data_IF_233251769174
#
_entry.id   IF_233251769174
#
_cell.length_a   1.000
_cell.length_b   1.000
_cell.length_c   1.000
_cell.angle_alpha   90.00
_cell.angle_beta   90.00
_cell.angle_gamma   90.00
#
_symmetry.space_group_name_H-M   'P 1'
#
loop_
_entity.id
_entity.type
_entity.pdbx_description
1 polymer ?
#
# COMPACT_ATOMS: atom_id res chain seq x y z
N UNK A 1 11.14 -21.46 26.65
CA UNK A 1 12.06 -19.89 25.96
C UNK A 1 11.11 -19.42 24.98
N UNK A 2 10.05 -18.52 25.56
CA UNK A 2 9.47 -17.68 24.70
C UNK A 2 9.51 -16.42 24.53
N UNK A 3 10.50 -16.18 24.37
CA UNK A 3 10.79 -14.63 23.86
C UNK A 3 10.44 -13.63 22.95
N UNK A 4 9.62 -12.71 23.21
CA UNK A 4 8.88 -12.01 22.17
C UNK A 4 9.68 -11.22 20.70
N UNK A 5 9.25 -12.15 19.66
CA UNK A 5 9.73 -11.62 18.28
C UNK A 5 10.25 -10.22 18.65
N UNK A 6 11.24 -9.67 18.55
CA UNK A 6 12.00 -8.46 18.32
C UNK A 6 10.82 -7.51 17.28
N UNK A 7 10.63 -6.47 17.22
CA UNK A 7 9.87 -5.62 16.16
C UNK A 7 10.13 -6.18 15.09
N UNK A 8 11.32 -6.07 14.70
CA UNK A 8 11.94 -6.19 13.12
C UNK A 8 11.59 -8.08 12.70
N UNK A 9 11.82 -8.89 13.28
CA UNK A 9 11.34 -9.55 13.13
C UNK A 9 9.73 -9.84 13.54
N UNK A 10 8.89 -9.39 13.56
CA UNK A 10 7.55 -8.89 13.67
C UNK A 10 7.22 -8.50 12.36
N UNK A 11 7.97 -7.43 11.76
CA UNK A 11 7.80 -6.84 10.47
C UNK A 11 8.04 -7.64 9.37
N UNK A 12 9.43 -8.80 9.92
CA UNK A 12 9.70 -9.66 8.57
C UNK A 12 8.71 -10.65 8.14
N UNK A 13 8.16 -11.27 8.93
CA UNK A 13 7.08 -12.32 9.16
C UNK A 13 5.77 -11.70 8.29
N UNK A 14 5.61 -10.20 9.02
CA UNK A 14 4.31 -9.43 7.96
C UNK A 14 4.74 -9.54 7.20
N UNK A 15 5.61 -8.77 6.12
CA UNK A 15 6.06 -8.79 4.90
C UNK A 15 6.04 -10.66 4.28
N UNK A 16 6.40 -11.38 5.01
CA UNK A 16 6.53 -12.98 4.69
C UNK A 16 5.06 -13.19 4.09
N UNK A 17 4.24 -12.70 5.26
CA UNK A 17 3.10 -13.22 5.11
C UNK A 17 2.16 -12.20 3.91
N UNK A 18 2.30 -11.27 3.77
CA UNK A 18 1.56 -10.50 2.43
C UNK A 18 2.28 -10.76 1.19
N UNK A 19 3.76 -10.90 1.09
CA UNK A 19 4.31 -11.24 0.01
C UNK A 19 4.53 -12.82 -0.52
N UNK A 20 4.59 -13.52 0.08
CA UNK A 20 4.73 -15.08 0.40
C UNK A 20 3.95 -16.26 1.06
N UNK A 21 2.88 -15.82 1.25
CA UNK A 21 1.87 -16.66 2.20
C UNK A 21 2.26 -18.16 1.86
N UNK A 22 2.96 -18.59 0.92
CA UNK A 22 2.78 -20.40 0.89
C UNK A 22 3.99 -20.74 1.06
N UNK A 23 4.88 -20.11 1.62
CA UNK A 23 6.30 -20.20 1.88
C UNK A 23 6.13 -19.86 3.29
N UNK A 24 6.01 -19.05 3.94
CA UNK A 24 5.91 -18.29 5.16
C UNK A 24 5.97 -19.07 6.69
N UNK A 25 4.92 -20.40 6.20
CA UNK A 25 5.13 -21.30 7.67
C UNK A 25 6.74 -22.19 7.65
N UNK A 26 6.93 -22.00 6.15
CA UNK A 26 8.26 -23.13 6.20
C UNK A 26 9.60 -22.35 6.87
N UNK A 27 9.36 -21.07 6.55
CA UNK A 27 10.14 -20.61 7.27
C UNK A 27 10.16 -19.78 9.12
N UNK A 28 9.05 -19.95 9.29
CA UNK A 28 8.54 -20.04 10.90
C UNK A 28 9.10 -21.30 11.34
N UNK A 29 8.51 -22.35 10.68
CA UNK A 29 9.27 -23.77 11.23
C UNK A 29 11.09 -23.68 11.39
N UNK A 30 11.44 -23.15 10.44
CA UNK A 30 13.64 -23.15 10.11
C UNK A 30 13.85 -21.87 11.78
N UNK A 31 12.62 -20.65 12.01
CA UNK A 31 12.91 -19.75 12.97
C UNK A 31 12.99 -20.79 13.92
N UNK A 32 11.60 -21.36 14.39
CA UNK A 32 11.76 -22.31 15.96
C UNK A 32 12.92 -23.40 15.65
N UNK A 33 13.23 -23.86 14.67
CA UNK A 33 14.14 -24.88 14.51
C UNK A 33 15.62 -24.26 14.46
N UNK A 34 15.77 -22.90 15.20
CA UNK A 34 16.86 -22.03 14.70
C UNK A 34 18.19 -22.67 13.73
N UNK A 35 17.68 -22.71 12.52
CA UNK A 35 18.27 -23.30 11.04
C UNK A 35 17.77 -22.10 10.23
N UNK A 36 16.88 -21.05 10.56
CA UNK A 36 16.32 -20.05 9.91
C UNK A 36 17.62 -18.65 9.55
N UNK A 37 18.01 -19.01 8.02
CA UNK A 37 18.88 -18.28 7.24
C UNK A 37 18.29 -16.78 7.19
N UNK A 38 18.24 -15.67 7.89
CA UNK A 38 17.27 -14.30 7.76
C UNK A 38 17.43 -14.01 6.19
N UNK A 39 18.87 -14.23 5.36
CA UNK A 39 19.16 -13.40 4.65
C UNK A 39 18.15 -13.78 3.62
N UNK A 40 17.96 -15.52 3.36
CA UNK A 40 17.34 -16.30 2.62
C UNK A 40 16.12 -15.54 2.36
N UNK A 41 15.40 -15.20 4.08
CA UNK A 41 13.78 -14.99 4.06
C UNK A 41 13.95 -13.48 3.81
N UNK A 42 14.79 -12.62 3.56
CA UNK A 42 14.66 -11.31 3.32
C UNK A 42 15.09 -10.94 1.65
N UNK A 43 15.67 -11.61 0.99
CA UNK A 43 16.03 -11.94 -0.25
C UNK A 43 14.64 -12.06 -0.95
N UNK A 44 13.91 -13.44 -0.68
CA UNK A 44 12.67 -13.52 -0.92
C UNK A 44 11.90 -13.03 -1.05
N UNK A 45 11.30 -12.04 0.28
CA UNK A 45 10.61 -10.59 0.56
C UNK A 45 11.37 -10.24 -0.41
N UNK A 46 11.97 -9.54 -0.24
CA UNK A 46 12.75 -8.73 -1.50
C UNK A 46 12.14 -8.53 -3.25
N UNK A 47 12.85 -9.73 -3.48
CA UNK A 47 12.28 -10.18 -4.56
C UNK A 47 11.00 -9.78 -5.09
N UNK A 48 10.15 -10.81 -4.14
CA UNK A 48 8.51 -10.64 -4.33
C UNK A 48 8.12 -9.21 -4.31
N UNK A 49 8.76 -8.50 -3.61
CA UNK A 49 8.17 -6.96 -3.54
C UNK A 49 8.21 -6.45 -4.20
N UNK A 50 9.34 -6.49 -5.46
CA UNK A 50 10.16 -5.90 -6.56
C UNK A 50 9.08 -6.32 -7.65
N UNK A 51 8.90 -7.36 -7.97
CA UNK A 51 8.20 -8.26 -8.98
C UNK A 51 6.63 -7.39 -8.89
N UNK A 52 6.17 -7.32 -7.57
CA UNK A 52 4.38 -6.96 -7.22
C UNK A 52 4.84 -5.12 -7.67
N UNK A 53 5.58 -4.07 -7.05
CA UNK A 53 6.06 -2.74 -7.64
C UNK A 53 6.07 -2.86 -9.14
N UNK A 54 6.87 -2.94 -9.54
CA UNK A 54 7.17 -3.16 -10.94
C UNK A 54 6.09 -3.30 -12.10
N UNK A 55 4.96 -3.31 -12.26
CA UNK A 55 3.89 -2.85 -12.84
C UNK A 55 3.46 -1.33 -12.27
N UNK A 56 3.69 -1.73 -10.83
CA UNK A 56 3.15 0.08 -10.72
C UNK A 56 4.54 1.48 -11.27
N UNK A 57 5.44 0.61 -11.09
CA UNK A 57 6.97 1.69 -11.24
C UNK A 57 6.59 1.79 -12.62
N UNK A 58 6.34 1.21 -13.22
CA UNK A 58 6.29 1.30 -15.13
C UNK A 58 5.36 2.01 -15.31
N UNK A 59 4.06 2.06 -14.70
CA UNK A 59 2.67 2.72 -14.76
C UNK A 59 3.10 4.13 -14.61
N UNK A 60 3.86 4.23 -13.53
CA UNK A 60 3.97 5.40 -12.68
C UNK A 60 5.22 6.65 -13.60
N UNK A 61 5.87 5.85 -14.26
CA UNK A 61 6.48 6.70 -15.15
C UNK A 61 6.13 7.11 -16.65
N UNK A 62 5.04 6.15 -16.90
CA UNK A 62 4.34 6.51 -17.93
C UNK A 62 2.94 8.00 -17.80
N UNK A 63 2.87 7.66 -16.48
CA UNK A 63 2.14 8.78 -16.54
C UNK A 63 2.75 10.05 -15.90
N UNK A 64 3.81 9.97 -14.93
CA UNK A 64 4.88 11.38 -14.64
C UNK A 64 5.48 11.53 -16.30
N UNK A 65 5.58 11.01 -17.18
CA UNK A 65 6.15 12.01 -18.36
C UNK A 65 5.03 12.49 -19.05
N UNK A 66 3.33 12.27 -18.71
CA UNK A 66 2.35 12.84 -19.60
C UNK A 66 1.83 13.56 -17.88
N UNK A 67 2.45 15.08 -18.39
CA UNK A 67 1.92 15.92 -17.37
C UNK A 67 0.73 16.48 -17.82
N UNK A 68 -0.18 16.59 -18.58
CA UNK A 68 -1.37 17.15 -19.21
C UNK A 68 -2.01 15.81 -18.59
N UNK A 69 -2.14 14.66 -18.46
CA UNK A 69 -2.87 14.08 -18.17
C UNK A 69 -3.18 14.06 -16.45
N UNK A 70 -2.19 13.90 -15.91
CA UNK A 70 -2.13 14.20 -14.46
C UNK A 70 -2.95 15.21 -14.17
N UNK A 71 -3.18 17.04 -14.92
CA UNK A 71 -3.51 17.44 -14.56
C UNK A 71 -5.05 17.22 -14.95
N UNK A 72 -5.33 17.02 -15.76
CA UNK A 72 -6.73 16.88 -16.16
C UNK A 72 -7.52 15.81 -15.51
N UNK A 73 -6.58 14.48 -14.78
CA UNK A 73 -7.44 13.26 -13.61
C UNK A 73 -7.87 14.59 -12.72
N UNK A 74 -6.75 15.30 -12.10
CA UNK A 74 -6.90 16.13 -11.00
C UNK A 74 -8.33 17.56 -10.84
N UNK A 75 -8.40 18.07 -12.51
CA UNK A 75 -9.34 19.25 -12.66
C UNK A 75 -10.69 18.39 -12.55
N UNK A 76 -10.27 17.46 -13.53
CA UNK A 76 -12.02 16.19 -13.61
C UNK A 76 -12.43 15.68 -12.08
N UNK A 77 -11.49 15.54 -11.53
CA UNK A 77 -11.89 15.16 -9.87
C UNK A 77 -12.33 16.78 -9.13
N UNK A 78 -11.74 17.59 -9.04
CA UNK A 78 -12.21 18.34 -8.35
C UNK A 78 -13.44 19.09 -8.61
N UNK A 79 -13.60 19.24 -10.48
CA UNK A 79 -15.16 19.49 -10.80
C UNK A 79 -16.39 18.83 -10.54
N UNK A 80 -16.14 17.53 -10.39
CA UNK A 80 -17.28 16.37 -9.78
C UNK A 80 -17.36 16.35 -8.05
N UNK A 81 -16.15 16.81 -7.35
CA UNK A 81 -16.68 17.00 -6.26
C UNK A 81 -17.19 18.55 -5.81
N UNK A 82 -16.93 19.44 -6.83
CA UNK A 82 -17.37 20.72 -6.48
C UNK A 82 -19.26 20.81 -6.29
N UNK A 83 -19.35 19.91 -7.52
CA UNK A 83 -20.49 19.80 -8.10
C UNK A 83 -21.66 19.43 -6.62
N UNK A 84 -21.02 17.71 -5.97
CA UNK A 84 -21.76 17.41 -4.95
C UNK A 84 -21.35 18.40 -3.97
N UNK A 85 -20.05 19.32 -3.20
CA UNK A 85 -20.38 20.14 -2.39
C UNK A 85 -21.01 21.16 -2.80
N UNK A 86 -21.65 22.18 -3.73
CA UNK A 86 -22.08 23.10 -3.80
C UNK A 86 -23.69 22.30 -3.66
N UNK A 87 -24.10 21.29 -4.07
CA UNK A 87 -25.32 20.90 -3.66
C UNK A 87 -25.45 20.97 -1.33
N UNK A 88 -24.61 20.11 -1.00
CA UNK A 88 -24.59 20.05 0.05
C UNK A 88 -24.24 21.30 0.88
N UNK A 89 -23.88 22.82 0.36
CA UNK A 89 -23.52 24.16 0.64
C UNK A 89 -25.17 24.56 0.66
N UNK A 90 -25.36 24.56 -0.41
CA UNK A 90 -27.19 24.58 -0.75
C UNK A 90 -27.77 24.15 0.58
N UNK A 91 -28.10 23.50 0.85
CA UNK A 91 -28.91 22.68 1.75
C UNK A 91 -28.44 23.05 3.36
N UNK A 92 -27.51 22.91 3.62
CA UNK A 92 -26.85 23.71 4.84
C UNK A 92 -26.95 25.08 5.03
N UNK A 93 -26.86 25.78 3.79
CA UNK A 93 -27.60 27.21 4.25
C UNK A 93 -29.20 27.20 4.20
N UNK A 94 -29.27 26.93 3.28
CA UNK A 94 -31.23 26.71 3.95
C UNK A 94 -31.83 26.18 4.97
N UNK A 95 -30.79 25.74 5.63
CA UNK A 95 -31.18 24.86 6.84
C UNK A 95 -30.89 25.88 8.09
N UNK A 96 -29.92 26.37 7.79
CA UNK A 96 -29.37 27.75 8.40
C UNK A 96 -29.99 28.76 8.24
N UNK A 97 -31.15 29.18 7.27
CA UNK A 97 -31.88 30.57 6.89
C UNK A 97 -30.73 31.57 6.43
N UNK A 98 -29.72 31.03 6.15
CA UNK A 98 -28.60 31.58 4.80
C UNK A 98 -29.70 31.80 3.81
N UNK A 99 -30.33 31.46 3.21
CA UNK A 99 -30.90 31.51 1.98
C UNK A 99 -32.36 31.34 1.78
#
# INVERSE_FOLDING_TARGET
>A
AGGEMSPGLKSLFTFAQLFIPSEVEGFKKSYEDKSLQFVTLKDRIAETIYADLKPFQERRIKIAADTKYVDEVIRGGAERAQKIARETVKEVKQKMGLL
#
